data_IF_267535879393
#
_entry.id   IF_267535879393
#
_cell.length_a   1.000
_cell.length_b   1.000
_cell.length_c   1.000
_cell.angle_alpha   90.00
_cell.angle_beta   90.00
_cell.angle_gamma   90.00
#
_symmetry.space_group_name_H-M   'P 1'
#
loop_
_entity.id
_entity.type
_entity.pdbx_description
1 polymer ?
#
# COMPACT_ATOMS: atom_id res chain seq x y z
N UNK A 1 -1.47 22.53 14.97
CA UNK A 1 -1.70 22.12 14.26
C UNK A 1 -0.96 20.50 14.19
N UNK A 2 -1.12 19.06 14.93
CA UNK A 2 0.03 18.33 14.30
C UNK A 2 0.10 18.06 12.92
N UNK A 3 1.03 17.53 12.62
CA UNK A 3 1.08 17.14 11.34
C UNK A 3 0.45 15.81 10.20
N UNK A 4 0.63 14.99 11.58
CA UNK A 4 -0.82 14.11 11.52
C UNK A 4 -1.96 14.03 11.04
N UNK A 5 -2.80 15.35 11.67
CA UNK A 5 -4.23 15.97 11.41
C UNK A 5 -3.76 16.54 10.21
N UNK A 6 -3.09 17.00 9.49
CA UNK A 6 -3.18 17.67 7.79
C UNK A 6 -2.88 16.63 7.30
N UNK A 7 -2.22 15.58 7.65
CA UNK A 7 -2.06 14.12 6.46
C UNK A 7 -3.42 13.68 6.16
N UNK A 8 -4.08 13.49 7.26
CA UNK A 8 -5.31 12.96 7.74
C UNK A 8 -6.91 13.50 7.05
N UNK A 9 -6.50 14.82 6.31
CA UNK A 9 -7.39 15.73 5.67
C UNK A 9 -6.64 16.06 4.57
N UNK A 10 -7.81 15.52 3.41
CA UNK A 10 -6.88 15.84 2.19
C UNK A 10 -7.29 17.14 1.33
N UNK A 11 -8.35 17.59 1.82
CA UNK A 11 -8.51 19.10 1.44
C UNK A 11 -7.80 20.06 1.98
N UNK A 12 -7.16 19.78 3.01
CA UNK A 12 -6.04 20.81 3.32
C UNK A 12 -4.90 20.38 2.99
N UNK A 13 -4.15 19.08 2.61
CA UNK A 13 -3.25 18.49 2.30
C UNK A 13 -3.46 19.48 0.42
N UNK A 14 -4.32 19.38 -0.38
CA UNK A 14 -5.09 20.20 -1.48
C UNK A 14 -4.67 21.61 -1.45
N UNK A 15 -4.88 22.61 -0.25
CA UNK A 15 -5.21 23.84 0.13
C UNK A 15 -3.93 24.36 0.13
N UNK A 16 -2.89 23.73 1.01
CA UNK A 16 -1.93 23.96 1.10
C UNK A 16 -0.69 23.63 0.54
N UNK A 17 -0.75 22.06 -0.27
CA UNK A 17 0.70 22.15 -1.28
C UNK A 17 0.10 22.32 -2.76
N UNK A 18 -1.05 22.57 -2.92
CA UNK A 18 -1.75 22.73 -4.73
C UNK A 18 -1.44 21.66 -5.30
N UNK A 19 -0.29 22.01 -6.35
CA UNK A 19 0.25 20.78 -7.67
C UNK A 19 0.80 19.82 -7.05
N UNK A 20 1.61 19.99 -5.42
CA UNK A 20 2.50 19.06 -5.14
C UNK A 20 1.68 18.00 -4.32
N UNK A 21 0.01 18.23 -3.76
CA UNK A 21 -0.51 17.37 -3.34
C UNK A 21 -0.68 15.82 -4.12
N UNK A 22 -0.53 15.80 -5.88
CA UNK A 22 -0.26 14.92 -6.36
C UNK A 22 0.52 14.25 -6.19
N UNK A 23 1.96 14.87 -6.32
CA UNK A 23 2.92 13.92 -5.79
C UNK A 23 3.07 12.93 -4.07
N UNK A 24 2.71 14.29 -3.41
CA UNK A 24 2.59 13.78 -2.30
C UNK A 24 1.45 12.36 -1.59
N UNK A 25 0.58 12.38 -2.51
CA UNK A 25 -0.65 11.32 -2.29
C UNK A 25 0.17 9.77 -3.08
N UNK A 26 0.86 10.19 -4.63
CA UNK A 26 1.86 9.29 -4.96
C UNK A 26 2.89 8.32 -3.96
N UNK A 27 3.61 9.24 -3.25
CA UNK A 27 4.55 8.76 -1.96
C UNK A 27 4.17 8.47 -1.18
N UNK A 28 2.87 8.74 -0.43
CA UNK A 28 1.80 8.11 0.67
C UNK A 28 1.78 6.98 0.02
N UNK A 29 0.94 6.69 -0.86
CA UNK A 29 0.20 4.99 -1.31
C UNK A 29 1.51 4.01 -1.54
N UNK A 30 3.03 4.83 -2.08
CA UNK A 30 3.82 3.61 -2.44
C UNK A 30 4.27 3.57 -0.90
N UNK A 31 4.28 4.21 0.03
CA UNK A 31 4.93 4.04 1.51
C UNK A 31 4.10 2.90 1.52
N UNK A 32 2.37 3.16 1.75
CA UNK A 32 1.52 2.57 2.69
C UNK A 32 2.06 1.29 2.05
N UNK A 33 1.37 0.92 0.64
CA UNK A 33 1.83 -0.85 -0.02
C UNK A 33 3.40 -0.82 0.45
N UNK A 34 4.23 -0.18 0.52
CA UNK A 34 5.49 -1.31 0.73
C UNK A 34 6.17 -1.24 2.34
N UNK A 35 6.18 -0.58 2.83
CA UNK A 35 6.74 -0.16 3.93
C UNK A 35 5.57 -0.25 5.58
N UNK A 36 4.75 -1.21 5.39
CA UNK A 36 3.72 -1.70 6.51
C UNK A 36 3.53 -0.36 7.47
N UNK A 37 3.25 0.27 7.10
CA UNK A 37 2.47 1.37 7.67
C UNK A 37 0.72 1.36 7.12
N UNK A 38 0.25 0.66 8.68
CA UNK A 38 -1.23 0.77 7.96
C UNK A 38 -2.07 1.85 8.56
N UNK A 39 -1.41 3.05 8.97
CA UNK A 39 -1.54 4.32 10.03
C UNK A 39 -1.70 5.20 8.66
N UNK A 40 -1.41 5.40 7.59
CA UNK A 40 -1.89 6.19 6.46
C UNK A 40 -2.63 6.09 5.75
N UNK A 41 -3.47 7.62 5.77
CA UNK A 41 -4.95 7.18 4.82
C UNK A 41 -4.40 7.54 3.63
N UNK A 42 -4.71 6.50 2.68
CA UNK A 42 -3.84 6.13 1.03
C UNK A 42 -5.32 5.77 0.60
N UNK A 43 -6.22 5.32 1.16
CA UNK A 43 -7.33 5.00 0.79
C UNK A 43 -8.49 6.58 0.35
N UNK A 44 -8.33 7.22 1.57
CA UNK A 44 -9.11 8.65 1.59
C UNK A 44 -8.25 9.61 0.56
N UNK A 45 -6.78 9.00 0.33
CA UNK A 45 -5.65 9.82 -0.72
C UNK A 45 -6.57 9.34 -1.73
N UNK A 46 -6.88 8.30 -2.46
CA UNK A 46 -6.70 7.46 -3.78
C UNK A 46 -8.22 8.25 -3.91
N UNK A 47 -9.31 8.48 -2.61
CA UNK A 47 -10.44 9.01 -3.13
C UNK A 47 -10.67 10.78 -3.73
N UNK A 48 -9.69 11.19 -2.96
CA UNK A 48 -9.50 12.48 -2.59
C UNK A 48 -8.74 13.22 -4.12
N UNK A 49 -8.10 11.91 -4.60
CA UNK A 49 -7.34 12.42 -6.18
C UNK A 49 -8.16 12.30 -7.10
N UNK A 50 -8.76 11.58 -7.16
CA UNK A 50 -10.18 10.69 -7.92
C UNK A 50 -10.97 11.97 -7.81
N UNK A 51 -11.48 12.60 -6.92
CA UNK A 51 -12.31 13.47 -7.02
C UNK A 51 -12.16 14.83 -7.52
N UNK A 52 -10.79 15.51 -7.01
CA UNK A 52 -9.74 16.27 -7.74
C UNK A 52 -9.55 16.26 -8.85
N UNK A 53 -9.42 15.44 -9.64
CA UNK A 53 -9.11 14.75 -10.81
C UNK A 53 -10.13 15.36 -11.50
N UNK A 54 -10.87 14.93 -11.43
CA UNK A 54 -12.64 15.19 -12.40
C UNK A 54 -13.12 16.55 -11.70
N UNK A 55 -12.88 17.33 -11.08
CA UNK A 55 -13.38 18.36 -10.41
C UNK A 55 -11.93 19.16 -11.47
N UNK A 56 -11.23 18.73 -12.33
CA UNK A 56 -9.64 19.34 -12.98
C UNK A 56 -9.42 20.63 -11.81
N UNK A 57 -9.19 20.37 -10.41
CA UNK A 57 -8.33 21.31 -9.36
C UNK A 57 -6.78 20.66 -9.46
N UNK A 58 -6.54 19.68 -9.86
CA UNK A 58 -5.46 19.22 -9.93
C UNK A 58 -4.64 19.34 -11.56
N UNK A 59 -5.22 20.03 -12.51
CA UNK A 59 -4.62 20.25 -14.02
C UNK A 59 -4.63 18.56 -14.32
N UNK A 60 -4.66 17.35 -13.41
CA UNK A 60 -4.76 16.13 -14.48
C UNK A 60 -5.48 15.22 -14.63
N UNK A 61 -5.42 15.04 -15.58
CA UNK A 61 -6.55 13.73 -15.99
C UNK A 61 -6.97 12.76 -15.29
N UNK A 62 -8.18 12.42 -15.17
CA UNK A 62 -8.29 11.12 -13.74
C UNK A 62 -7.80 9.68 -14.30
N UNK A 63 -7.67 9.65 -15.64
CA UNK A 63 -6.98 8.73 -16.39
C UNK A 63 -5.76 8.39 -16.04
N UNK A 64 -4.76 9.15 -15.90
CA UNK A 64 -3.28 9.33 -15.85
C UNK A 64 -3.38 9.32 -14.21
N UNK A 65 -3.49 10.20 -13.31
CA UNK A 65 -4.25 9.67 -12.21
C UNK A 65 -3.75 8.48 -11.50
N UNK A 66 -4.67 8.02 -12.06
CA UNK A 66 -5.36 6.41 -11.51
C UNK A 66 -3.93 5.60 -12.09
N UNK A 67 -3.82 5.66 -13.73
CA UNK A 67 -2.41 4.73 -14.21
C UNK A 67 -1.28 5.04 -12.97
N UNK A 68 -1.27 6.24 -13.25
CA UNK A 68 0.70 6.32 -11.91
C UNK A 68 -0.20 6.34 -10.58
N UNK A 69 -1.15 6.08 -10.15
CA UNK A 69 -0.89 5.86 -8.43
C UNK A 69 -1.19 4.07 -8.57
N UNK A 70 -1.83 3.61 -9.53
CA UNK A 70 -1.05 1.97 -9.75
C UNK A 70 -0.34 1.55 -9.59
N UNK A 71 0.84 2.71 -10.83
CA UNK A 71 2.36 2.17 -10.95
C UNK A 71 3.00 2.30 -9.72
N UNK A 72 2.63 3.88 -8.99
CA UNK A 72 2.88 3.80 -7.41
C UNK A 72 2.86 2.76 -6.52
N UNK A 73 1.12 1.95 -6.23
CA UNK A 73 0.95 1.09 -5.52
C UNK A 73 1.79 -0.30 -5.63
N UNK A 74 1.66 -0.53 -6.87
CA UNK A 74 2.94 -1.95 -7.52
C UNK A 74 4.02 -1.52 -7.58
N UNK A 75 4.75 -0.31 -7.56
CA UNK A 75 6.08 -0.53 -7.25
C UNK A 75 6.53 -0.37 -5.42
N UNK A 76 4.99 0.30 -4.99
CA UNK A 76 5.63 -0.26 -3.33
C UNK A 76 5.26 -1.56 -2.92
N UNK A 77 4.27 -2.67 -3.59
CA UNK A 77 4.31 -3.94 -3.05
C UNK A 77 5.44 -4.43 -3.78
N UNK A 78 6.15 -4.23 -4.76
CA UNK A 78 7.43 -4.90 -5.20
C UNK A 78 9.17 -4.24 -3.90
N UNK A 79 8.67 -3.25 -3.55
CA UNK A 79 9.70 -2.56 -2.65
C UNK A 79 8.89 -3.75 -0.99
N UNK A 80 7.67 -4.11 -0.95
CA UNK A 80 7.31 -4.48 0.37
C UNK A 80 7.78 -6.35 0.40
N UNK A 81 7.88 -7.05 -0.87
CA UNK A 81 8.27 -8.27 -0.81
C UNK A 81 9.86 -8.17 -1.06
N UNK A 82 10.51 -7.08 -1.52
CA UNK A 82 12.20 -7.51 -1.65
C UNK A 82 12.37 -6.49 -0.13
N UNK A 83 11.76 -6.17 1.23
CA UNK A 83 12.12 -6.17 2.09
C UNK A 83 11.62 -6.97 3.03
N UNK A 84 10.58 -7.77 2.47
CA UNK A 84 10.60 -9.23 3.28
C UNK A 84 11.54 -10.36 2.97
N UNK A 85 12.12 -10.63 1.53
CA UNK A 85 13.28 -10.96 0.90
C UNK A 85 14.26 -11.03 2.06
N UNK A 86 14.97 -9.78 2.30
CA UNK A 86 15.56 -9.21 3.38
C UNK A 86 15.66 -9.35 4.67
N UNK A 87 14.66 -9.03 5.02
CA UNK A 87 14.97 -8.91 6.86
C UNK A 87 13.30 -9.38 6.74
N UNK A 88 12.35 -10.08 6.36
CA UNK A 88 11.10 -10.59 6.77
C UNK A 88 11.41 -11.76 8.14
N UNK A 89 12.48 -12.60 7.81
CA UNK A 89 12.58 -13.61 9.45
C UNK A 89 13.13 -12.70 10.73
N UNK A 90 13.97 -11.35 10.38
CA UNK A 90 14.67 -10.62 11.37
C UNK A 90 12.92 -10.13 11.97
N UNK A 91 12.32 -9.23 11.15
CA UNK A 91 10.92 -8.38 11.03
C UNK A 91 10.02 -9.48 12.95
N UNK A 92 9.96 -10.61 11.68
CA UNK A 92 9.10 -11.79 12.63
C UNK A 92 9.21 -12.38 13.77
N UNK A 93 10.80 -12.00 14.53
CA UNK A 93 11.30 -12.20 15.27
C UNK A 93 11.80 -10.87 16.30
N UNK A 94 10.84 -9.73 15.81
CA UNK A 94 11.16 -8.80 16.78
C UNK A 94 9.57 -8.35 16.48
N UNK A 95 8.74 -8.96 18.00
CA UNK A 95 8.02 -7.72 18.72
C UNK A 95 7.89 -6.57 19.15
N UNK A 96 7.40 -5.68 17.89
CA UNK A 96 7.10 -4.51 17.97
C UNK A 96 6.06 -3.76 17.99
N UNK A 97 5.70 -2.60 18.44
CA UNK A 97 4.58 -1.75 18.96
C UNK A 97 3.64 -1.89 17.58
N UNK A 98 4.20 -1.89 16.37
CA UNK A 98 3.51 -1.64 15.30
C UNK A 98 3.52 -2.80 14.40
N UNK A 99 4.47 -3.46 14.90
CA UNK A 99 4.10 -5.07 14.22
C UNK A 99 4.54 -6.09 15.24
N UNK A 100 3.18 -6.63 15.43
CA UNK A 100 2.79 -7.54 16.34
C UNK A 100 2.84 -9.13 15.72
N UNK A 101 3.35 -9.92 16.19
CA UNK A 101 3.78 -11.44 15.41
C UNK A 101 2.01 -12.17 15.23
N UNK A 102 0.72 -11.57 15.92
CA UNK A 102 -0.21 -11.82 15.85
C UNK A 102 -0.80 -11.89 13.84
N UNK A 103 0.05 -10.34 13.69
CA UNK A 103 -0.77 -9.99 12.30
C UNK A 103 -0.04 -10.82 11.16
N UNK A 104 1.00 -10.88 11.10
CA UNK A 104 1.89 -11.68 10.83
C UNK A 104 1.34 -13.52 10.52
N UNK A 105 0.98 -13.92 11.58
CA UNK A 105 0.17 -15.01 11.69
C UNK A 105 -0.65 -15.41 11.00
N UNK A 106 -2.10 -14.08 11.10
CA UNK A 106 -2.98 -14.15 10.51
C UNK A 106 -2.86 -14.05 8.93
N UNK A 107 -1.58 -13.38 8.47
CA UNK A 107 -1.49 -13.54 7.00
C UNK A 107 -0.54 -14.51 6.48
N UNK A 108 -0.03 -15.41 7.48
CA UNK A 108 0.81 -16.72 6.80
C UNK A 108 -1.27 -17.96 6.70
N UNK A 109 -1.29 -17.68 7.70
CA UNK A 109 -3.17 -18.60 7.73
C UNK A 109 -3.37 -18.25 6.43
N UNK A 110 -3.68 -17.29 6.32
CA UNK A 110 -4.23 -16.65 4.61
C UNK A 110 -3.79 -17.24 3.69
N UNK A 111 -2.23 -17.05 3.98
CA UNK A 111 -1.54 -17.34 2.47
C UNK A 111 -1.61 -19.39 2.45
N UNK A 112 -1.82 -19.90 3.58
CA UNK A 112 -1.83 -21.29 3.67
C UNK A 112 -3.23 -22.01 3.11
N UNK A 113 -4.45 -21.01 3.56
CA UNK A 113 -5.75 -21.25 3.28
C UNK A 113 -5.61 -20.86 1.54
N UNK A 114 -5.40 -19.89 1.53
CA UNK A 114 -5.98 -19.04 -0.14
C UNK A 114 -4.72 -19.30 -1.05
N UNK A 115 -3.50 -19.84 -0.71
CA UNK A 115 -2.29 -19.63 -1.64
C UNK A 115 -2.07 -18.73 -2.46
N UNK A 116 -1.65 -18.34 -3.79
CA UNK A 116 -1.23 -17.38 -4.56
C UNK A 116 -2.40 -15.99 -4.54
N UNK A 117 -3.78 -16.26 -4.14
CA UNK A 117 -5.12 -15.79 -4.81
C UNK A 117 -5.14 -14.89 -3.34
N UNK A 118 -4.00 -15.22 -2.37
CA UNK A 118 -4.06 -14.43 -1.11
C UNK A 118 -3.61 -13.00 -1.41
N UNK A 119 -2.73 -12.67 -2.43
CA UNK A 119 -2.63 -12.00 -2.96
C UNK A 119 -3.35 -10.55 -3.11
N UNK A 120 -3.97 -11.01 -4.11
CA UNK A 120 -5.65 -10.28 -3.79
C UNK A 120 -6.66 -10.47 -3.31
N UNK A 121 -6.93 -10.86 -2.65
CA UNK A 121 -7.77 -11.45 -1.77
C UNK A 121 -7.41 -10.35 -0.27
N UNK A 122 -6.24 -10.98 0.14
CA UNK A 122 -5.97 -10.55 1.11
C UNK A 122 -6.16 -8.49 1.09
N UNK A 123 -6.24 -8.15 0.36
CA UNK A 123 -6.24 -6.66 0.24
C UNK A 123 -7.65 -5.91 0.75
N UNK A 124 -8.81 -6.57 0.76
CA UNK A 124 -9.82 -6.45 1.19
C UNK A 124 -10.06 -6.53 2.59
N UNK A 125 -8.78 -7.37 3.46
CA UNK A 125 -8.74 -7.80 4.70
C UNK A 125 -7.76 -7.00 5.50
N UNK A 126 -7.94 -5.60 5.93
CA UNK A 126 -7.53 -4.33 6.58
C UNK A 126 -5.84 -4.89 7.03
N UNK A 127 -6.17 -6.28 8.08
CA UNK A 127 -4.75 -6.32 8.93
C UNK A 127 -3.91 -7.24 7.78
N UNK A 128 -4.29 -8.01 6.78
CA UNK A 128 -3.90 -9.02 5.85
C UNK A 128 -3.19 -7.73 4.55
N UNK A 129 -4.02 -6.89 4.02
CA UNK A 129 -3.32 -6.20 3.14
C UNK A 129 -2.13 -5.48 3.30
N UNK A 130 -1.92 -4.87 4.86
CA UNK A 130 -0.53 -4.38 5.22
C UNK A 130 0.45 -5.52 5.39
N UNK A 131 0.39 -6.20 5.61
CA UNK A 131 1.37 -7.70 5.74
C UNK A 131 1.74 -8.79 4.66
N UNK A 132 1.34 -8.77 3.92
CA UNK A 132 1.10 -9.54 2.74
C UNK A 132 2.06 -9.41 1.90
N UNK A 133 2.75 -8.31 1.46
CA UNK A 133 3.77 -8.01 0.31
C UNK A 133 4.69 -8.60 1.20
N UNK A 134 5.40 -8.37 2.58
CA UNK A 134 6.09 -8.93 3.29
C UNK A 134 6.55 -9.81 3.62
N UNK A 135 5.15 -10.52 3.70
CA UNK A 135 5.04 -12.40 3.92
C UNK A 135 4.91 -12.85 2.69
N UNK A 136 4.54 -12.36 1.86
CA UNK A 136 4.95 -13.03 0.56
C UNK A 136 6.82 -12.98 -0.01
N UNK A 137 7.40 -12.44 0.37
CA UNK A 137 8.82 -11.95 0.53
C UNK A 137 9.76 -12.39 1.43
N UNK A 138 8.84 -12.75 2.54
CA UNK A 138 9.60 -13.87 3.49
C UNK A 138 9.66 -15.25 3.05
N UNK A 139 8.33 -15.73 3.25
CA UNK A 139 8.40 -17.22 2.52
C UNK A 139 8.66 -17.09 0.74
N UNK A 140 10.01 -16.59 0.16
CA UNK A 140 10.18 -16.58 -0.78
C UNK A 140 9.43 -16.68 -2.11
N UNK A 141 8.73 -15.96 -2.43
CA UNK A 141 7.28 -16.75 -3.36
C UNK A 141 8.62 -16.39 -4.74
N UNK A 142 8.03 -16.96 -5.37
CA UNK A 142 8.60 -17.24 -6.99
C UNK A 142 8.34 -15.66 -7.61
N UNK A 143 9.37 -14.85 -7.81
CA UNK A 143 8.93 -13.39 -8.31
C UNK A 143 7.77 -13.36 -9.44
N UNK A 144 7.97 -14.14 -10.96
CA UNK A 144 6.78 -14.19 -11.52
C UNK A 144 5.11 -14.29 -10.73
N UNK A 145 5.35 -15.00 -10.18
CA UNK A 145 3.91 -15.85 -9.89
C UNK A 145 3.73 -13.80 -8.73
N UNK A 146 4.66 -13.65 -8.07
CA UNK A 146 4.08 -12.28 -7.18
C UNK A 146 3.80 -10.93 -7.71
N UNK A 147 4.62 -11.07 -9.21
CA UNK A 147 4.52 -10.22 -9.68
C UNK A 147 2.75 -10.07 -10.58
N UNK A 148 2.82 -10.97 -11.15
CA UNK A 148 1.60 -11.24 -11.76
C UNK A 148 0.39 -10.81 -11.18
N UNK A 149 0.30 -11.63 -9.96
CA UNK A 149 -0.86 -11.33 -8.98
C UNK A 149 -1.01 -10.31 -8.50
N UNK A 150 0.21 -9.39 -8.11
CA UNK A 150 0.18 -8.30 -7.34
C UNK A 150 -0.28 -7.22 -8.07
N UNK A 151 0.08 -7.23 -9.45
CA UNK A 151 -0.08 -6.69 -10.96
C UNK A 151 -2.08 -6.52 -10.85
N UNK A 152 -2.28 -7.39 -10.74
CA UNK A 152 -4.11 -7.93 -10.69
C UNK A 152 -4.22 -7.23 -9.42
N UNK A 153 -4.08 -7.63 -8.39
CA UNK A 153 -4.38 -6.92 -7.25
C UNK A 153 -4.58 -4.98 -7.24
N UNK A 154 -3.22 -4.75 -8.19
CA UNK A 154 -2.94 -3.47 -7.77
C UNK A 154 -4.34 -2.41 -8.99
N UNK A 155 -4.56 -3.54 -9.78
CA UNK A 155 -5.69 -3.11 -10.66
C UNK A 155 -6.74 -3.05 -10.47
N UNK A 156 -7.43 -3.92 -9.24
CA UNK A 156 -8.50 -3.97 -8.75
C UNK A 156 -8.73 -2.77 -7.43
#
# INVERSE_FOLDING_TARGET
MSLLHMLMDPAQLLAHFGTAFWGIAHLIVFIECGLLFPLLPGDSLLFAVGMFSHGRQLGVPLIVSLLTLMVAAFAGNVAGDEIGRGVGARLYERDGRFLKRKHFDRTIEFFDRYGRRALVLGRFVPVVRTFITVVAGAGQMPRRVFLTWSAVGAAL
#
